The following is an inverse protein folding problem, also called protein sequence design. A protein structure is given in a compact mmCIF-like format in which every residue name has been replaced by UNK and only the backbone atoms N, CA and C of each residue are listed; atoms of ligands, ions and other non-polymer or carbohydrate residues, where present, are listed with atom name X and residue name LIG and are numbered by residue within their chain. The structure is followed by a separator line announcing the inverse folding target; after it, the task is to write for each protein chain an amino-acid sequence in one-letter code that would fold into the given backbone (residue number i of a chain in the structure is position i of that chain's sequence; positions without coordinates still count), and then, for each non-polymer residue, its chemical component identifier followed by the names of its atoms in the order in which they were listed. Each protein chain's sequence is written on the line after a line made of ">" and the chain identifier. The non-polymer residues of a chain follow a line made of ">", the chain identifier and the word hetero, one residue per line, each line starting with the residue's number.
data_IF_495119525011
#
_entry.id   IF_495119525011
#
_cell.length_a   1.000
_cell.length_b   1.000
_cell.length_c   1.000
_cell.angle_alpha   90.00
_cell.angle_beta   90.00
_cell.angle_gamma   90.00
#
_symmetry.space_group_name_H-M   'P 1'
#
loop_
_entity.id
_entity.type
_entity.pdbx_description
1 polymer ?
#
# COMPACT_ATOMS: atom_id res chain seq x y z
N UNK A 1 2.07 -8.70 -16.42
CA UNK A 1 3.28 -8.45 -16.46
C UNK A 1 3.12 -7.09 -17.82
N UNK A 2 3.13 -7.66 -18.84
CA UNK A 2 2.86 -7.45 -20.38
C UNK A 2 1.64 -6.60 -20.81
N UNK A 3 0.59 -7.01 -19.59
CA UNK A 3 -0.62 -6.50 -20.32
C UNK A 3 -0.88 -4.76 -19.44
N UNK A 4 0.08 -4.86 -17.94
CA UNK A 4 -0.50 -3.53 -17.20
C UNK A 4 0.20 -2.59 -17.73
N UNK A 5 1.54 -3.16 -18.46
CA UNK A 5 2.52 -1.97 -19.03
C UNK A 5 1.94 -1.74 -20.42
N UNK A 6 0.71 -1.92 -20.74
CA UNK A 6 0.16 -1.90 -22.04
C UNK A 6 -0.83 -0.46 -21.57
N UNK A 7 -1.46 -1.00 -20.43
CA UNK A 7 -3.08 0.02 -20.15
C UNK A 7 -2.42 1.45 -19.65
N UNK A 8 -0.64 1.09 -18.88
CA UNK A 8 -0.39 2.68 -18.36
C UNK A 8 0.60 3.21 -19.49
N UNK A 9 1.06 2.37 -20.45
CA UNK A 9 1.25 2.30 -21.47
C UNK A 9 0.27 3.74 -22.27
N UNK A 10 -0.75 3.19 -22.62
CA UNK A 10 -2.16 3.82 -23.41
C UNK A 10 -2.75 5.12 -22.91
N UNK A 11 -2.87 4.95 -21.39
CA UNK A 11 -3.10 5.91 -20.24
C UNK A 11 -2.41 7.67 -20.69
N UNK A 12 -0.65 7.07 -20.50
CA UNK A 12 0.39 7.63 -21.06
C UNK A 12 0.19 8.33 -22.27
N UNK A 13 -0.06 7.67 -23.44
CA UNK A 13 0.05 8.19 -24.91
C UNK A 13 -1.16 9.19 -25.20
N UNK A 14 -2.12 9.06 -24.34
CA UNK A 14 -3.36 9.60 -24.87
C UNK A 14 -3.12 11.21 -24.32
N UNK A 15 -2.65 11.30 -22.59
CA UNK A 15 -2.29 12.76 -22.03
C UNK A 15 -1.47 13.03 -22.77
N UNK A 16 0.02 12.69 -22.87
CA UNK A 16 1.20 13.02 -23.75
C UNK A 16 1.39 13.65 -24.78
N UNK A 17 0.70 13.07 -25.97
CA UNK A 17 0.57 13.52 -27.57
C UNK A 17 0.49 14.74 -27.69
N UNK A 18 -0.83 15.85 -27.25
CA UNK A 18 -0.87 16.93 -27.20
C UNK A 18 0.53 17.84 -26.76
N UNK A 19 0.87 17.20 -25.70
CA UNK A 19 2.31 18.23 -24.87
C UNK A 19 3.73 18.21 -25.66
N UNK A 20 3.77 16.93 -26.61
CA UNK A 20 5.04 16.31 -27.15
C UNK A 20 5.18 17.35 -28.16
N UNK A 21 4.11 17.04 -29.53
CA UNK A 21 3.95 18.18 -31.07
C UNK A 21 4.20 19.58 -30.40
N UNK A 22 3.97 20.20 -28.94
CA UNK A 22 4.04 21.52 -28.93
C UNK A 22 5.70 21.94 -28.89
N UNK A 23 5.80 21.07 -27.82
CA UNK A 23 7.31 21.38 -27.72
C UNK A 23 8.40 20.38 -28.54
N UNK A 24 8.11 19.96 -30.18
CA UNK A 24 8.95 19.76 -30.68
C UNK A 24 9.31 20.91 -31.71
N UNK A 25 7.74 21.67 -31.82
CA UNK A 25 8.02 22.64 -33.13
C UNK A 25 8.63 23.80 -32.66
N UNK A 26 8.63 23.69 -31.10
CA UNK A 26 9.38 25.45 -30.67
C UNK A 26 11.05 25.36 -30.41
N UNK A 27 11.35 23.93 -30.79
CA UNK A 27 13.29 23.77 -30.30
C UNK A 27 13.91 24.21 -31.57
N UNK A 28 13.84 24.21 -32.45
CA UNK A 28 14.55 24.48 -33.58
C UNK A 28 15.05 25.37 -33.74
N UNK A 29 14.33 26.30 -33.99
CA UNK A 29 14.66 27.86 -34.43
C UNK A 29 15.83 28.97 -33.07
N UNK A 30 15.83 28.04 -32.08
CA UNK A 30 17.02 28.70 -30.84
C UNK A 30 17.82 27.96 -30.23
N UNK A 31 18.40 26.86 -30.93
CA UNK A 31 19.42 26.22 -30.48
C UNK A 31 20.62 26.75 -30.50
N UNK A 32 20.89 27.91 -31.75
CA UNK A 32 22.49 28.45 -31.68
C UNK A 32 22.33 30.07 -30.93
N UNK A 33 21.22 30.58 -30.27
CA UNK A 33 21.14 31.71 -29.93
C UNK A 33 21.63 32.26 -28.08
N UNK A 34 22.64 33.27 -27.96
CA UNK A 34 22.66 33.38 -26.65
C UNK A 34 21.76 33.78 -26.00
N UNK A 35 21.50 33.42 -24.66
CA UNK A 35 20.37 33.73 -23.74
C UNK A 35 21.05 35.07 -23.49
N UNK A 36 19.82 36.04 -23.04
CA UNK A 36 19.95 37.23 -22.66
C UNK A 36 19.31 37.42 -21.35
N UNK A 37 19.56 38.47 -20.41
CA UNK A 37 18.99 38.76 -19.12
C UNK A 37 18.60 39.85 -18.71
N UNK A 38 17.50 40.17 -18.25
CA UNK A 38 16.67 41.06 -18.35
C UNK A 38 15.99 41.26 -16.68
N UNK A 39 15.93 42.00 -16.08
CA UNK A 39 15.92 42.35 -15.04
C UNK A 39 13.76 42.26 -14.79
N UNK A 40 13.32 42.66 -16.12
CA UNK A 40 11.47 42.69 -15.72
C UNK A 40 11.36 42.41 -17.32
N UNK A 41 10.18 41.53 -17.06
CA UNK A 41 9.18 41.23 -18.05
C UNK A 41 7.74 42.10 -18.07
N UNK A 42 7.19 42.03 -19.31
CA UNK A 42 5.76 42.34 -18.71
C UNK A 42 5.34 41.59 -20.31
N UNK A 43 4.17 41.18 -20.06
CA UNK A 43 3.41 40.74 -20.98
C UNK A 43 2.21 40.90 -20.94
N UNK A 44 1.23 40.69 -22.52
CA UNK A 44 -0.16 40.13 -22.64
C UNK A 44 -0.56 38.96 -22.68
N UNK A 45 0.20 38.72 -23.95
CA UNK A 45 0.22 36.72 -24.21
C UNK A 45 2.12 36.68 -24.63
N UNK A 46 2.33 35.67 -25.82
CA UNK A 46 3.66 35.61 -25.72
C UNK A 46 3.90 36.18 -26.88
N UNK A 47 5.40 36.83 -26.61
CA UNK A 47 5.30 37.80 -28.09
C UNK A 47 5.03 39.33 -27.92
N UNK A 48 3.92 39.54 -27.30
CA UNK A 48 2.83 40.43 -27.23
C UNK A 48 3.64 41.09 -25.65
N UNK A 49 4.54 41.66 -25.34
CA UNK A 49 5.62 42.45 -24.28
C UNK A 49 6.62 42.94 -24.42
N UNK A 50 7.16 43.31 -23.50
CA UNK A 50 8.67 44.29 -23.36
C UNK A 50 9.45 43.36 -23.91
N UNK A 51 9.62 42.16 -23.97
CA UNK A 51 10.55 41.45 -24.29
C UNK A 51 10.81 41.41 -26.44
N UNK A 52 9.20 41.33 -26.55
CA UNK A 52 8.13 40.72 -27.81
C UNK A 52 9.23 39.90 -28.68
N UNK A 53 9.88 39.87 -30.09
CA UNK A 53 9.97 38.84 -30.28
C UNK A 53 11.15 38.08 -29.94
N UNK A 54 11.84 38.80 -29.02
CA UNK A 54 13.14 37.96 -28.07
C UNK A 54 13.26 37.40 -27.24
N UNK A 55 11.43 37.14 -26.45
CA UNK A 55 11.34 36.75 -25.16
C UNK A 55 11.44 35.14 -25.61
N UNK A 56 11.73 34.72 -26.05
CA UNK A 56 11.82 32.93 -26.18
C UNK A 56 14.00 32.86 -25.77
N UNK A 57 14.20 34.10 -25.68
CA UNK A 57 15.98 33.88 -25.48
C UNK A 57 16.64 34.70 -24.89
N UNK A 58 15.65 35.06 -24.00
CA UNK A 58 15.19 36.39 -22.88
C UNK A 58 15.39 35.35 -21.09
N UNK A 59 15.99 35.54 -20.88
CA UNK A 59 15.68 35.10 -19.27
C UNK A 59 15.57 36.93 -18.19
N UNK A 60 14.77 36.33 -17.21
CA UNK A 60 14.26 37.39 -16.37
C UNK A 60 14.10 37.44 -15.03
N UNK A 61 14.41 38.08 -14.11
CA UNK A 61 14.71 38.18 -12.91
C UNK A 61 12.83 37.63 -12.13
N UNK A 62 11.77 39.14 -13.13
CA UNK A 62 11.04 39.26 -12.99
C UNK A 62 10.04 39.50 -13.87
N UNK A 63 8.74 38.16 -14.13
CA UNK A 63 8.24 38.12 -15.31
C UNK A 63 6.30 38.35 -14.78
N UNK A 64 5.92 39.09 -15.06
CA UNK A 64 4.26 39.89 -14.85
C UNK A 64 3.78 39.40 -16.29
N UNK A 65 2.93 38.31 -16.13
CA UNK A 65 2.03 38.18 -17.41
C UNK A 65 0.53 37.91 -17.18
N UNK A 66 0.03 39.06 -18.23
CA UNK A 66 -1.40 39.24 -17.51
C UNK A 66 -1.88 37.90 -18.40
N UNK A 67 -2.02 37.61 -19.34
CA UNK A 67 -2.69 36.18 -19.73
C UNK A 67 -1.38 35.09 -19.60
N UNK A 68 -0.28 35.18 -20.45
CA UNK A 68 0.48 34.15 -20.72
C UNK A 68 1.46 34.42 -20.78
N UNK A 69 2.90 34.22 -20.22
CA UNK A 69 4.28 34.37 -20.23
C UNK A 69 5.20 33.30 -21.44
N UNK A 70 5.77 33.61 -22.25
CA UNK A 70 6.98 32.77 -23.13
C UNK A 70 8.28 33.55 -22.57
N UNK A 71 9.07 32.30 -21.93
CA UNK A 71 10.90 33.11 -21.83
C UNK A 71 11.40 32.13 -22.47
N UNK A 72 12.98 32.34 -22.02
CA UNK A 72 14.28 31.51 -21.98
C UNK A 72 13.77 30.65 -20.22
N UNK A 73 13.94 31.84 -19.61
CA UNK A 73 13.79 31.44 -18.19
C UNK A 73 13.50 32.21 -17.84
N UNK A 74 13.31 32.03 -15.99
CA UNK A 74 13.01 32.94 -14.72
C UNK A 74 13.96 32.87 -13.53
N UNK A 75 14.55 33.90 -13.21
CA UNK A 75 15.70 33.83 -11.65
C UNK A 75 15.07 33.95 -10.80
N UNK A 76 14.46 34.51 -10.46
CA UNK A 76 13.04 35.40 -9.42
C UNK A 76 11.87 35.02 -9.49
N UNK A 77 10.78 35.84 -9.78
CA UNK A 77 9.41 35.82 -9.74
C UNK A 77 8.86 35.80 -11.04
N UNK A 78 8.35 34.36 -11.38
CA UNK A 78 7.21 34.48 -12.29
C UNK A 78 5.57 34.44 -12.35
N UNK A 79 4.73 35.35 -12.57
CA UNK A 79 3.49 35.16 -12.16
C UNK A 79 2.45 35.36 -13.71
N UNK A 80 1.10 34.55 -13.40
CA UNK A 80 0.85 34.41 -15.24
C UNK A 80 -0.43 34.53 -14.05
N UNK A 81 -1.82 34.56 -15.15
CA UNK A 81 -2.98 34.71 -14.78
C UNK A 81 -4.13 33.44 -15.61
N UNK A 82 -3.19 32.85 -16.26
CA UNK A 82 -3.22 31.45 -17.05
C UNK A 82 -2.15 30.62 -17.01
N UNK A 83 -0.90 31.18 -18.28
CA UNK A 83 0.20 30.14 -17.91
C UNK A 83 1.46 30.81 -18.37
N UNK A 84 2.77 30.06 -17.75
CA UNK A 84 3.75 30.67 -17.81
C UNK A 84 4.43 29.33 -18.63
N UNK A 85 5.29 29.85 -20.00
CA UNK A 85 6.01 29.26 -20.49
C UNK A 85 7.68 29.34 -20.41
N UNK A 86 8.57 28.20 -19.91
CA UNK A 86 9.86 28.78 -19.98
C UNK A 86 10.70 27.16 -20.65
N UNK A 87 11.55 27.73 -21.56
CA UNK A 87 11.96 27.05 -22.63
C UNK A 87 13.71 26.09 -21.89
N UNK A 88 14.11 27.62 -20.63
CA UNK A 88 14.85 26.79 -20.07
C UNK A 88 14.28 26.28 -18.52
N UNK A 89 15.61 26.93 -17.31
CA UNK A 89 15.14 27.08 -16.19
C UNK A 89 14.33 27.97 -15.51
N UNK A 90 13.24 27.51 -14.46
CA UNK A 90 12.43 28.50 -13.59
C UNK A 90 13.21 28.51 -11.85
N UNK A 91 13.27 29.72 -11.51
CA UNK A 91 14.11 29.12 -10.16
C UNK A 91 13.16 30.26 -9.37
N UNK A 92 13.83 30.03 -8.08
CA UNK A 92 12.84 31.18 -6.69
C UNK A 92 11.39 30.75 -6.71
N UNK A 93 10.23 31.07 -7.82
CA UNK A 93 9.08 31.22 -7.42
C UNK A 93 8.12 31.52 -8.96
N UNK A 94 7.37 30.50 -9.15
CA UNK A 94 6.60 30.52 -10.42
C UNK A 94 5.61 30.21 -10.44
N UNK A 95 4.10 31.23 -10.89
CA UNK A 95 3.06 30.94 -10.10
C UNK A 95 1.69 30.85 -11.38
N UNK A 96 1.34 30.33 -11.78
CA UNK A 96 0.07 30.29 -13.21
C UNK A 96 -1.31 30.16 -12.24
N UNK A 97 -2.13 30.80 -12.65
CA UNK A 97 -3.79 30.23 -12.32
C UNK A 97 -3.75 28.61 -13.12
N UNK A 98 -3.66 28.57 -14.63
CA UNK A 98 -3.57 27.32 -14.75
C UNK A 98 -2.43 26.40 -15.17
N UNK A 99 -1.65 26.28 -15.97
CA UNK A 99 -0.59 25.85 -15.88
C UNK A 99 0.95 26.68 -15.94
N UNK A 100 1.84 26.02 -15.48
CA UNK A 100 3.53 26.10 -15.67
C UNK A 100 3.74 24.80 -16.58
N UNK A 101 4.86 25.26 -17.29
CA UNK A 101 5.37 24.13 -18.56
C UNK A 101 6.88 24.83 -18.38
N UNK A 102 7.87 24.51 -18.14
CA UNK A 102 9.36 24.42 -18.17
C UNK A 102 10.36 23.14 -18.66
N UNK A 103 10.93 23.57 -19.83
CA UNK A 103 11.57 22.90 -20.30
C UNK A 103 12.98 22.44 -19.82
N UNK A 104 13.91 22.86 -18.98
CA UNK A 104 14.85 22.95 -18.26
C UNK A 104 14.20 22.85 -16.39
N UNK A 105 15.19 22.77 -15.50
CA UNK A 105 15.18 22.80 -14.16
C UNK A 105 14.40 23.91 -13.19
N UNK A 106 13.58 23.28 -12.49
CA UNK A 106 12.66 23.68 -11.76
C UNK A 106 13.61 24.12 -10.24
N UNK A 107 14.25 25.04 -9.48
CA UNK A 107 14.80 25.53 -8.29
C UNK A 107 14.14 26.23 -7.61
N UNK A 108 13.19 25.60 -6.62
CA UNK A 108 12.46 26.64 -5.69
C UNK A 108 10.84 26.37 -5.50
N UNK A 109 10.13 27.02 -5.74
CA UNK A 109 8.14 27.00 -5.30
C UNK A 109 8.00 27.16 -7.19
N UNK A 110 6.72 26.08 -7.60
CA UNK A 110 5.91 26.10 -8.43
C UNK A 110 4.49 25.42 -8.34
N UNK A 111 3.87 26.82 -8.31
CA UNK A 111 2.42 26.23 -8.33
C UNK A 111 1.61 26.29 -9.24
N UNK A 112 0.12 26.02 -9.29
CA UNK A 112 -0.58 25.94 -10.36
C UNK A 112 -1.86 25.58 -10.29
N UNK A 113 -2.89 26.14 -10.71
CA UNK A 113 -4.39 26.00 -10.52
C UNK A 113 -4.69 24.46 -11.10
N UNK A 114 -4.23 23.91 -11.81
CA UNK A 114 -4.42 22.99 -12.68
C UNK A 114 -2.90 21.93 -12.90
N UNK A 115 -1.88 22.41 -13.92
CA UNK A 115 -0.85 21.29 -14.01
C UNK A 115 0.45 22.07 -13.64
N UNK A 116 1.36 21.50 -13.40
CA UNK A 116 3.03 21.18 -14.09
C UNK A 116 3.19 20.85 -14.31
N UNK A 117 4.10 20.87 -15.79
CA UNK A 117 4.99 19.84 -16.56
C UNK A 117 6.19 20.34 -16.55
N UNK A 118 6.98 19.78 -16.38
CA UNK A 118 8.28 20.20 -16.04
C UNK A 118 9.06 18.82 -17.11
N UNK A 119 10.10 19.14 -17.62
CA UNK A 119 10.96 18.27 -18.49
C UNK A 119 11.97 18.10 -18.23
N UNK A 120 13.03 18.65 -17.32
CA UNK A 120 13.82 17.98 -16.33
C UNK A 120 13.54 18.35 -14.59
N UNK A 121 14.40 18.11 -13.75
CA UNK A 121 14.80 17.84 -12.82
C UNK A 121 13.85 18.79 -11.91
N UNK A 122 13.10 18.61 -10.56
CA UNK A 122 13.26 19.73 -9.91
C UNK A 122 13.49 19.26 -8.33
N UNK A 123 14.26 20.73 -8.10
CA UNK A 123 14.52 20.91 -6.38
C UNK A 123 13.56 21.57 -5.60
N UNK A 124 12.58 21.16 -4.84
CA UNK A 124 11.92 22.34 -4.22
C UNK A 124 10.94 21.62 -3.21
N UNK A 125 9.45 22.88 -4.16
CA UNK A 125 8.35 22.36 -4.24
C UNK A 125 7.19 22.78 -5.21
N UNK A 126 6.51 21.52 -5.54
CA UNK A 126 5.64 22.06 -6.76
C UNK A 126 4.35 21.22 -6.08
N UNK A 127 3.40 22.30 -6.54
CA UNK A 127 1.83 22.14 -6.27
C UNK A 127 0.99 22.13 -7.52
N UNK A 128 0.11 21.42 -7.30
CA UNK A 128 -1.23 21.93 -8.68
C UNK A 128 -2.55 21.05 -7.94
N UNK A 129 -3.50 22.00 -8.66
CA UNK A 129 -4.83 21.41 -8.33
C UNK A 129 -5.00 20.50 -8.85
N UNK A 130 -4.81 19.66 -10.12
CA UNK A 130 -4.81 18.52 -10.90
C UNK A 130 -3.45 17.67 -10.63
N UNK A 131 -2.78 17.89 -11.78
CA UNK A 131 -1.54 16.96 -11.92
C UNK A 131 -0.11 18.20 -11.69
N UNK A 132 0.89 17.25 -11.08
CA UNK A 132 2.29 17.50 -11.47
C UNK A 132 2.78 16.08 -12.21
N UNK A 133 3.54 16.57 -13.22
CA UNK A 133 4.11 16.03 -14.04
C UNK A 133 5.73 16.03 -14.52
N UNK A 134 6.89 15.23 -14.19
CA UNK A 134 8.35 15.27 -14.40
C UNK A 134 8.94 14.25 -14.89
N UNK A 135 9.93 14.92 -15.97
CA UNK A 135 10.52 13.75 -16.59
C UNK A 135 11.77 13.53 -15.80
N UNK A 136 12.43 14.41 -15.24
CA UNK A 136 13.92 14.59 -14.65
C UNK A 136 13.29 14.05 -13.08
N UNK A 137 14.62 14.33 -12.27
CA UNK A 137 14.21 13.65 -10.06
C UNK A 137 13.46 15.04 -9.81
N UNK A 138 12.79 14.43 -8.54
CA UNK A 138 12.56 15.72 -7.87
C UNK A 138 13.28 15.06 -6.52
N UNK A 139 13.41 16.39 -5.31
CA UNK A 139 14.54 16.59 -4.86
C UNK A 139 13.13 17.64 -3.98
N UNK A 140 12.71 16.91 -3.14
CA UNK A 140 11.61 17.94 -2.60
C UNK A 140 10.10 17.58 -2.14
N UNK A 141 9.19 18.46 -1.96
CA UNK A 141 7.64 18.23 -2.30
C UNK A 141 6.77 18.26 -3.30
N UNK A 142 6.40 17.39 -3.64
CA UNK A 142 5.00 17.61 -4.56
C UNK A 142 3.57 17.34 -4.27
N UNK A 143 2.88 18.04 -4.14
CA UNK A 143 1.43 17.48 -3.82
C UNK A 143 0.37 18.19 -5.02
N UNK A 144 -0.84 17.71 -4.99
CA UNK A 144 -1.25 17.54 -6.33
C UNK A 144 -3.03 16.77 -6.05
N UNK A 145 -3.86 17.63 -6.45
CA UNK A 145 -5.03 17.06 -5.78
C UNK A 145 -5.67 16.06 -6.40
N UNK A 146 -4.79 15.28 -7.81
CA UNK A 146 -5.27 14.17 -8.47
C UNK A 146 -4.03 13.25 -8.47
N UNK A 147 -2.96 13.89 -9.49
CA UNK A 147 -1.37 12.87 -9.87
C UNK A 147 -0.17 13.80 -9.64
N UNK A 148 0.63 13.25 -9.02
CA UNK A 148 1.83 12.84 -8.95
C UNK A 148 2.62 12.25 -9.63
N UNK A 149 3.00 12.67 -11.19
CA UNK A 149 3.95 11.71 -11.78
C UNK A 149 5.80 12.32 -12.03
N UNK A 150 6.49 11.50 -11.83
CA UNK A 150 7.82 11.35 -11.77
C UNK A 150 8.40 10.20 -12.46
N UNK A 151 9.04 9.97 -14.15
CA UNK A 151 9.47 9.37 -14.53
C UNK A 151 10.64 8.41 -13.51
N UNK A 152 11.72 9.40 -13.03
CA UNK A 152 12.63 9.23 -12.42
C UNK A 152 12.92 9.08 -10.76
N UNK A 153 13.54 9.47 -9.83
CA UNK A 153 13.40 9.40 -8.65
C UNK A 153 12.84 10.41 -8.21
N UNK A 154 12.35 10.14 -6.69
CA UNK A 154 11.88 11.00 -5.88
C UNK A 154 12.67 11.18 -4.90
N UNK A 155 13.35 12.19 -3.86
CA UNK A 155 13.78 12.33 -2.61
C UNK A 155 13.28 13.06 -1.95
N UNK A 156 12.14 12.63 -0.92
CA UNK A 156 11.32 13.68 -0.18
C UNK A 156 9.71 13.07 0.32
N UNK A 157 8.75 13.84 -0.18
CA UNK A 157 6.82 14.13 -0.26
C UNK A 157 6.74 13.75 -1.31
N UNK A 158 6.00 13.21 -1.58
CA UNK A 158 5.24 12.82 -2.73
C UNK A 158 3.23 13.02 -2.10
N UNK A 159 2.56 14.03 -2.29
CA UNK A 159 1.33 13.59 -1.90
C UNK A 159 0.07 13.75 -2.92
N UNK A 160 -0.71 13.02 -3.09
CA UNK A 160 -2.01 12.95 -4.01
C UNK A 160 -3.32 12.90 -3.64
N UNK A 161 -3.95 13.27 -4.09
CA UNK A 161 -5.64 12.74 -3.49
C UNK A 161 -5.85 11.36 -4.27
N UNK A 162 -5.13 11.04 -5.36
CA UNK A 162 -5.39 9.77 -6.02
C UNK A 162 -4.77 8.79 -6.23
N UNK A 163 -2.94 8.90 -7.05
CA UNK A 163 -2.30 8.42 -7.26
C UNK A 163 -0.78 9.39 -7.37
N UNK A 164 -0.10 8.63 -6.39
CA UNK A 164 1.79 8.96 -6.84
C UNK A 164 2.33 7.88 -7.86
N UNK A 165 3.55 8.12 -8.82
CA UNK A 165 3.94 7.49 -9.15
C UNK A 165 5.23 7.93 -9.39
N UNK A 166 6.53 7.39 -9.03
CA UNK A 166 7.84 7.34 -8.98
C UNK A 166 8.34 6.53 -9.77
N UNK A 167 8.67 6.87 -11.37
CA UNK A 167 9.35 5.38 -12.29
C UNK A 167 10.47 4.90 -11.90
N UNK A 168 11.77 5.53 -10.93
CA UNK A 168 12.53 4.85 -10.10
C UNK A 168 12.60 4.52 -8.55
N UNK A 169 13.78 5.09 -7.83
CA UNK A 169 13.71 4.85 -6.70
C UNK A 169 13.08 6.25 -6.05
N UNK A 170 12.44 5.79 -4.55
CA UNK A 170 11.82 6.65 -3.72
C UNK A 170 12.56 6.31 -2.65
N UNK A 171 13.00 7.89 -2.08
CA UNK A 171 13.49 8.06 -0.94
C UNK A 171 12.56 8.67 0.08
N UNK A 172 12.10 8.78 1.27
CA UNK A 172 11.16 9.37 1.79
C UNK A 172 9.45 8.97 1.92
N UNK A 173 8.53 9.55 1.42
CA UNK A 173 7.37 9.45 1.86
C UNK A 173 6.71 9.46 0.57
N UNK A 174 5.30 8.62 0.48
CA UNK A 174 4.59 8.41 -0.68
C UNK A 174 2.93 8.61 0.08
N UNK A 175 2.43 9.50 0.05
CA UNK A 175 0.65 9.14 0.49
C UNK A 175 -0.45 9.46 -0.43
N UNK A 176 -1.00 8.54 -1.04
CA UNK A 176 -1.93 8.75 -1.94
C UNK A 176 -3.25 8.32 -1.25
N UNK A 177 -4.83 8.85 -1.69
CA UNK A 177 -6.10 7.87 -1.35
C UNK A 177 -6.23 6.77 -2.14
N UNK A 178 -5.65 6.67 -3.01
CA UNK A 178 -6.01 5.43 -4.04
C UNK A 178 -4.68 4.80 -4.34
N UNK A 179 -3.48 4.87 -4.69
CA UNK A 179 -2.15 4.40 -5.16
C UNK A 179 -1.31 4.87 -4.96
N UNK A 180 -0.30 3.91 -4.64
CA UNK A 180 1.60 4.75 -4.16
C UNK A 180 1.92 3.46 -5.65
N UNK A 181 2.72 4.18 -6.61
CA UNK A 181 3.57 3.20 -7.53
C UNK A 181 5.26 3.74 -7.15
N UNK A 182 6.19 2.63 -7.19
CA UNK A 182 7.58 3.20 -7.31
C UNK A 182 8.27 2.00 -7.95
N UNK A 183 9.11 2.11 -9.14
CA UNK A 183 9.61 1.55 -10.38
C UNK A 183 10.84 0.87 -9.76
N UNK A 184 11.38 1.51 -8.43
CA UNK A 184 12.77 1.32 -8.16
C UNK A 184 12.80 1.16 -6.41
N UNK A 185 13.82 0.79 -5.87
CA UNK A 185 13.71 0.37 -4.68
C UNK A 185 13.13 1.66 -3.41
N UNK A 186 11.96 1.31 -2.98
CA UNK A 186 11.63 2.43 -1.88
C UNK A 186 12.19 2.07 -0.26
N UNK A 187 12.92 3.38 0.33
CA UNK A 187 13.93 3.91 1.60
C UNK A 187 12.66 4.84 2.28
N UNK A 188 11.60 4.31 3.11
CA UNK A 188 10.79 4.91 3.57
C UNK A 188 9.65 4.67 3.49
N UNK A 189 8.38 5.35 3.23
CA UNK A 189 7.14 5.18 3.53
C UNK A 189 6.11 4.86 2.84
N UNK A 190 5.30 4.04 2.07
CA UNK A 190 4.24 4.48 1.12
C UNK A 190 2.65 4.10 1.98
N UNK A 191 2.13 5.17 1.54
CA UNK A 191 1.37 5.08 2.60
C UNK A 191 -0.13 5.04 1.54
N UNK A 192 -1.31 3.77 1.09
CA UNK A 192 -2.20 4.44 0.45
C UNK A 192 -3.87 3.73 0.59
N UNK A 193 -4.82 4.85 0.16
CA UNK A 193 -5.90 4.22 0.63
C UNK A 193 -6.49 2.52 0.58
N UNK A 194 -5.97 2.16 -0.82
CA UNK A 194 -6.26 0.91 -1.49
C UNK A 194 -4.93 0.26 -1.75
N UNK A 195 -3.71 0.96 -2.80
CA UNK A 195 -2.93 0.00 -3.08
C UNK A 195 -1.39 0.73 -2.65
N UNK A 196 -0.30 -0.02 -2.39
CA UNK A 196 1.31 0.44 -2.39
C UNK A 196 2.30 -0.61 -3.18
N UNK A 197 2.07 -0.32 -4.57
CA UNK A 197 3.18 -1.27 -5.37
C UNK A 197 4.76 -0.86 -5.43
N UNK A 198 5.24 -1.76 -5.17
CA UNK A 198 6.73 -1.52 -5.58
C UNK A 198 7.52 -3.26 -5.57
N UNK A 199 7.83 -3.50 -7.65
CA UNK A 199 8.44 -4.31 -8.00
C UNK A 199 9.58 -4.51 -7.67
N UNK A 200 10.63 -3.81 -6.08
CA UNK A 200 11.74 -3.70 -5.85
C UNK A 200 11.49 -3.91 -4.47
N UNK A 201 12.89 -3.59 -4.00
CA UNK A 201 12.50 -3.59 -2.18
C UNK A 201 12.46 -2.30 -1.63
N UNK A 202 11.98 -2.76 -0.32
CA UNK A 202 11.40 -1.71 0.29
C UNK A 202 12.32 -1.50 1.54
N UNK A 203 12.44 -0.42 1.95
CA UNK A 203 13.18 -0.68 3.70
C UNK A 203 12.50 0.21 3.87
N UNK A 204 11.53 0.16 4.70
CA UNK A 204 10.40 0.85 5.45
C UNK A 204 9.42 0.46 5.88
N UNK A 205 8.13 1.01 5.62
CA UNK A 205 6.78 0.72 5.75
C UNK A 205 5.48 1.07 4.55
N UNK A 206 4.83 -0.02 4.03
CA UNK A 206 3.63 -0.44 3.44
C UNK A 206 2.78 -0.36 4.19
N UNK A 207 1.65 0.55 4.34
CA UNK A 207 0.58 0.86 4.93
C UNK A 207 -0.46 0.96 3.50
N UNK A 208 -1.51 -0.45 3.53
CA UNK A 208 -2.77 -0.03 2.44
C UNK A 208 -3.68 -0.44 3.00
N UNK A 209 -4.94 0.03 2.47
CA UNK A 209 -6.24 -0.37 3.10
C UNK A 209 -6.51 -1.91 2.24
N UNK A 210 -6.18 -2.22 1.16
CA UNK A 210 -6.71 -3.25 0.68
C UNK A 210 -5.11 -4.21 0.13
N UNK A 211 -4.32 -3.61 -0.39
CA UNK A 211 -3.12 -4.04 -0.86
C UNK A 211 -1.74 -3.57 -0.81
N UNK A 212 -0.23 -4.54 -0.46
CA UNK A 212 0.60 -4.08 -0.27
C UNK A 212 1.19 -5.04 -0.87
N UNK A 213 1.77 -4.77 -2.20
CA UNK A 213 3.25 -5.58 -3.06
C UNK A 213 4.52 -5.42 -2.91
N UNK A 214 5.19 -5.76 -2.64
CA UNK A 214 6.76 -5.28 -2.90
C UNK A 214 7.91 -7.01 -2.90
N UNK A 215 8.85 -6.73 -3.44
CA UNK A 215 9.94 -8.27 -3.89
C UNK A 215 10.51 -8.07 -2.27
N UNK A 216 11.03 -7.49 -1.76
CA UNK A 216 11.51 -7.79 -0.34
C UNK A 216 11.12 -6.53 0.30
N UNK A 217 10.67 -7.10 1.54
CA UNK A 217 10.57 -5.65 2.92
C UNK A 217 11.26 -5.73 3.99
N UNK A 218 12.85 -5.03 4.45
CA UNK A 218 13.21 -4.76 5.13
C UNK A 218 11.98 -3.86 5.93
N UNK A 219 11.28 -4.58 7.19
CA UNK A 219 10.41 -3.39 7.69
C UNK A 219 9.41 -4.22 7.54
N UNK A 220 7.78 -3.48 7.55
CA UNK A 220 6.58 -3.89 7.66
C UNK A 220 5.78 -3.94 6.70
N UNK A 221 4.61 -4.53 6.29
CA UNK A 221 3.48 -4.07 5.79
C UNK A 221 2.31 -4.43 6.61
N UNK A 222 1.07 -3.62 5.80
CA UNK A 222 -0.11 -3.21 7.24
C UNK A 222 -1.22 -3.04 5.84
N UNK A 223 -2.14 -4.10 5.55
CA UNK A 223 -3.10 -3.80 4.77
C UNK A 223 -3.90 -5.35 4.79
N UNK A 224 -5.18 -5.11 4.27
CA UNK A 224 -5.89 -6.65 4.17
C UNK A 224 -4.75 -7.70 3.34
N UNK A 225 -4.41 -7.60 2.22
CA UNK A 225 -3.80 -8.40 1.60
C UNK A 225 -2.18 -7.81 1.63
N UNK A 226 -1.21 -8.68 1.72
CA UNK A 226 0.12 -8.44 2.09
C UNK A 226 1.19 -9.22 0.96
N UNK A 227 1.58 -8.99 0.06
CA UNK A 227 2.80 -9.64 -0.91
C UNK A 227 3.78 -9.62 -0.65
N UNK A 228 5.19 -10.25 -0.24
CA UNK A 228 6.06 -9.96 -0.78
C UNK A 228 7.49 -11.56 -0.88
N UNK A 229 8.45 -11.44 -1.54
CA UNK A 229 9.22 -12.60 -1.45
C UNK A 229 10.09 -12.89 0.09
N UNK A 230 10.01 -11.73 0.75
CA UNK A 230 10.35 -11.73 2.26
C UNK A 230 10.05 -10.41 2.63
N UNK A 231 10.15 -10.79 3.90
CA UNK A 231 9.39 -9.74 5.11
C UNK A 231 10.89 -10.00 6.10
N UNK A 232 11.44 -8.95 6.72
CA UNK A 232 12.17 -8.93 8.00
C UNK A 232 11.19 -8.95 9.19
N UNK A 233 9.89 -7.68 9.42
CA UNK A 233 9.17 -7.32 10.11
C UNK A 233 8.12 -8.20 10.05
N UNK A 234 6.77 -7.72 10.62
CA UNK A 234 5.41 -8.45 10.12
C UNK A 234 4.74 -7.73 8.95
N UNK A 235 4.22 -8.91 8.42
CA UNK A 235 3.40 -8.62 7.23
C UNK A 235 1.58 -8.49 8.33
N UNK A 236 1.39 -7.54 8.43
CA UNK A 236 -0.23 -7.35 9.23
C UNK A 236 -1.09 -7.24 8.74
N UNK A 237 -2.24 -8.49 8.52
CA UNK A 237 -3.57 -8.44 7.56
C UNK A 237 -4.50 -9.20 7.59
N UNK A 238 -5.92 -9.53 6.88
CA UNK A 238 -6.03 -10.38 6.85
C UNK A 238 -5.63 -11.52 6.23
N UNK A 239 -4.79 -11.38 4.71
CA UNK A 239 -3.83 -12.46 4.12
C UNK A 239 -2.15 -11.98 3.70
N UNK A 240 -1.57 -12.66 3.99
CA UNK A 240 -0.35 -12.44 4.32
C UNK A 240 0.49 -13.17 3.41
N UNK A 241 1.68 -13.16 2.35
CA UNK A 241 1.59 -14.57 1.28
C UNK A 241 3.03 -13.78 1.76
N UNK A 242 4.03 -14.95 2.36
CA UNK A 242 5.94 -14.39 2.26
C UNK A 242 6.26 -15.30 1.26
N UNK A 243 6.90 -15.68 0.39
CA UNK A 243 7.16 -16.73 -0.22
C UNK A 243 8.48 -17.76 0.48
N UNK A 244 9.29 -16.90 1.37
CA UNK A 244 10.43 -17.12 1.74
C UNK A 244 9.49 -17.42 3.61
N UNK A 245 8.81 -16.77 4.42
CA UNK A 245 8.26 -16.90 4.90
C UNK A 245 7.69 -18.16 5.81
N UNK A 246 7.04 -17.94 6.28
CA UNK A 246 6.59 -18.80 7.49
C UNK A 246 5.17 -19.58 7.05
N UNK A 247 5.36 -21.10 6.50
CA UNK A 247 4.23 -21.37 5.60
C UNK A 247 4.26 -22.70 6.38
N UNK A 248 2.86 -23.46 6.86
CA UNK A 248 2.70 -24.73 7.68
C UNK A 248 2.00 -25.08 7.58
N UNK A 249 1.61 -26.42 7.14
CA UNK A 249 -0.18 -27.56 7.18
C UNK A 249 0.39 -28.36 8.90
N UNK A 250 -0.98 -28.27 9.24
CA UNK A 250 -1.19 -28.23 10.75
C UNK A 250 -2.33 -29.47 10.38
N UNK A 251 -1.82 -30.85 10.95
CA UNK A 251 -2.93 -31.85 11.54
C UNK A 251 -3.02 -31.79 12.92
N UNK A 252 -4.60 -31.39 13.83
CA UNK A 252 -4.06 -31.50 14.97
C UNK A 252 -5.67 -32.10 15.58
N UNK A 253 -5.70 -31.97 17.05
CA UNK A 253 -6.76 -32.37 17.50
C UNK A 253 -7.33 -31.34 18.31
N UNK A 254 -8.41 -30.94 19.11
CA UNK A 254 -8.78 -30.56 20.41
C UNK A 254 -9.95 -30.94 21.14
N UNK A 255 -10.50 -30.50 21.90
CA UNK A 255 -11.78 -31.32 22.62
C UNK A 255 -12.89 -31.03 22.09
N UNK A 256 -13.22 -30.22 20.84
CA UNK A 256 -14.02 -30.18 19.99
C UNK A 256 -14.28 -30.99 18.76
N UNK A 257 -13.06 -30.74 18.37
CA UNK A 257 -12.66 -31.68 16.46
C UNK A 257 -11.57 -32.63 16.91
N UNK A 258 -11.45 -33.56 16.50
CA UNK A 258 -10.59 -34.37 16.86
C UNK A 258 -9.83 -34.82 15.53
N UNK A 259 -10.60 -34.03 14.55
CA UNK A 259 -9.59 -33.71 13.01
C UNK A 259 -9.72 -32.60 12.65
N UNK A 260 -8.22 -31.32 12.63
CA UNK A 260 -8.27 -30.60 12.65
C UNK A 260 -7.42 -29.88 11.47
N UNK A 261 -7.20 -29.37 10.30
CA UNK A 261 -6.15 -29.00 9.44
C UNK A 261 -6.59 -27.91 9.33
N UNK A 262 -4.92 -27.18 9.76
CA UNK A 262 -4.64 -25.71 9.67
C UNK A 262 -3.57 -25.77 8.25
N UNK A 263 -3.79 -24.36 7.44
CA UNK A 263 -2.51 -23.85 6.75
C UNK A 263 -2.35 -22.53 7.22
N UNK A 264 -1.31 -22.24 7.60
CA UNK A 264 -0.54 -20.63 7.40
C UNK A 264 0.30 -19.86 7.37
N UNK A 265 0.27 -19.07 7.14
CA UNK A 265 1.18 -18.04 5.98
C UNK A 265 1.43 -16.70 6.76
N UNK A 266 2.56 -16.32 6.45
CA UNK A 266 2.79 -15.09 6.76
C UNK A 266 4.69 -15.15 7.27
N UNK A 267 4.90 -14.51 8.36
CA UNK A 267 6.36 -14.88 9.03
C UNK A 267 6.61 -15.79 10.39
N UNK A 268 7.05 -15.73 11.48
CA UNK A 268 6.84 -16.13 12.34
C UNK A 268 6.34 -14.94 13.76
N UNK A 269 6.54 -13.87 13.19
CA UNK A 269 6.58 -12.46 14.01
C UNK A 269 4.97 -12.35 13.81
N UNK A 270 4.48 -12.54 12.72
CA UNK A 270 2.99 -12.30 12.28
C UNK A 270 2.30 -12.97 11.43
N UNK A 271 1.72 -14.16 11.73
CA UNK A 271 1.05 -15.58 10.64
C UNK A 271 -0.49 -14.69 10.52
N UNK A 272 -0.59 -15.39 9.55
CA UNK A 272 -2.16 -16.11 9.05
C UNK A 272 -2.82 -17.82 9.46
N UNK A 273 -4.04 -17.99 9.99
CA UNK A 273 -4.18 -18.88 9.78
C UNK A 273 -5.40 -19.59 9.23
N UNK A 274 -5.75 -20.44 8.13
CA UNK A 274 -7.04 -20.98 7.89
C UNK A 274 -7.19 -22.16 8.55
N UNK A 275 -8.32 -22.64 8.61
CA UNK A 275 -8.66 -24.48 9.57
C UNK A 275 -9.60 -24.36 9.20
N UNK A 276 -10.06 -25.83 8.78
CA UNK A 276 -10.92 -26.72 8.83
C UNK A 276 -11.05 -27.46 9.92
N UNK A 277 -12.41 -28.44 10.66
CA UNK A 277 -11.89 -29.24 11.09
C UNK A 277 -13.23 -30.30 10.93
N UNK A 278 -13.46 -31.39 11.22
CA UNK A 278 -14.37 -32.55 11.05
C UNK A 278 -14.20 -33.20 12.77
N UNK A 279 -15.53 -33.44 12.85
CA UNK A 279 -16.44 -34.61 13.86
C UNK A 279 -16.89 -35.44 13.39
N UNK A 280 -16.81 -36.83 12.49
CA UNK A 280 -17.96 -37.61 12.29
C UNK A 280 -18.48 -38.51 13.19
N UNK A 281 -19.74 -37.99 13.22
CA UNK A 281 -20.59 -38.42 14.05
C UNK A 281 -21.72 -39.84 13.50
N UNK A 282 -21.96 -40.64 14.81
CA UNK A 282 -22.72 -41.76 14.13
C UNK A 282 -23.68 -41.70 13.65
N UNK A 283 -24.23 -40.50 13.67
CA UNK A 283 -25.96 -39.98 13.32
C UNK A 283 -25.43 -39.63 11.84
N UNK A 284 -26.59 -39.21 10.57
CA UNK A 284 -26.61 -38.28 9.77
C UNK A 284 -26.14 -37.57 9.26
N UNK A 285 -25.54 -36.67 10.17
CA UNK A 285 -24.80 -35.01 10.17
C UNK A 285 -23.56 -35.66 10.72
N UNK A 286 -22.68 -34.66 9.38
CA UNK A 286 -21.42 -34.59 9.75
C UNK A 286 -21.36 -33.31 10.80
N UNK A 287 -20.62 -33.11 12.09
CA UNK A 287 -20.06 -31.94 12.36
C UNK A 287 -19.11 -31.27 12.00
N UNK A 288 -18.76 -30.56 11.53
CA UNK A 288 -17.33 -29.78 10.99
C UNK A 288 -17.59 -28.09 10.95
N UNK A 289 -16.23 -27.54 11.03
CA UNK A 289 -15.95 -26.09 11.16
C UNK A 289 -15.07 -25.72 10.48
N UNK A 290 -15.04 -24.22 10.15
CA UNK A 290 -14.18 -23.65 9.69
C UNK A 290 -13.67 -22.33 10.04
N UNK A 291 -12.84 -21.61 9.51
CA UNK A 291 -12.51 -20.86 10.73
C UNK A 291 -11.22 -19.55 10.43
N UNK A 292 -10.91 -18.81 10.83
CA UNK A 292 -9.96 -18.02 10.37
C UNK A 292 -9.01 -17.71 12.13
N UNK A 293 -7.89 -17.27 12.11
CA UNK A 293 -6.95 -16.93 12.94
C UNK A 293 -5.47 -15.94 12.85
N UNK A 294 -5.10 -15.63 13.76
CA UNK A 294 -3.91 -15.21 13.49
C UNK A 294 -2.64 -15.25 14.56
N UNK A 295 -1.71 -15.24 14.53
CA UNK A 295 -0.58 -15.63 15.77
C UNK A 295 1.08 -15.37 15.27
N UNK A 296 1.20 -15.41 16.38
CA UNK A 296 2.91 -15.37 16.52
C UNK A 296 4.15 -16.13 16.93
N UNK A 297 5.11 -16.87 16.70
CA UNK A 297 5.84 -17.82 16.79
C UNK A 297 7.33 -17.13 17.62
N UNK A 298 7.59 -16.74 18.05
CA UNK A 298 8.71 -16.17 18.51
C UNK A 298 9.60 -18.21 18.88
N UNK A 299 11.25 -17.88 19.10
CA UNK A 299 11.63 -18.29 19.21
C UNK A 299 12.26 -18.59 20.78
N UNK A 300 11.87 -19.42 21.40
CA UNK A 300 12.29 -20.17 22.79
C UNK A 300 13.84 -20.93 22.94
N UNK A 301 13.99 -21.49 21.49
CA UNK A 301 15.41 -22.22 22.36
C UNK A 301 15.74 -22.92 20.61
N UNK A 302 16.35 -23.58 20.13
CA UNK A 302 17.24 -24.10 18.99
C UNK A 302 16.00 -24.77 18.88
N UNK A 303 15.22 -26.00 18.86
CA UNK A 303 14.31 -26.75 18.32
C UNK A 303 12.86 -26.68 19.14
N UNK A 304 12.74 -25.20 19.80
CA UNK A 304 11.49 -24.92 20.49
C UNK A 304 11.14 -23.91 19.99
N UNK A 305 9.75 -23.47 19.57
CA UNK A 305 9.21 -22.16 19.70
C UNK A 305 7.54 -22.21 19.83
N UNK A 306 7.56 -20.96 20.88
CA UNK A 306 5.90 -20.06 21.99
C UNK A 306 5.13 -20.22 20.47
N UNK A 307 3.71 -20.53 20.77
CA UNK A 307 2.79 -20.28 19.47
C UNK A 307 1.77 -19.46 20.41
N UNK A 308 1.40 -18.15 20.08
CA UNK A 308 0.40 -17.39 20.74
C UNK A 308 -0.44 -17.16 19.76
N UNK A 309 -1.71 -17.39 19.25
CA UNK A 309 -2.88 -17.88 18.97
C UNK A 309 -4.45 -16.88 18.70
N UNK A 310 -5.04 -16.37 18.70
CA UNK A 310 -6.11 -15.97 18.73
C UNK A 310 -7.33 -16.40 17.21
N UNK A 311 -8.31 -16.95 17.42
CA UNK A 311 -8.80 -17.69 16.31
C UNK A 311 -10.10 -17.85 16.34
N UNK A 312 -10.79 -17.87 15.54
CA UNK A 312 -12.74 -17.66 15.65
C UNK A 312 -13.23 -18.56 14.45
N UNK A 313 -13.89 -19.69 14.73
CA UNK A 313 -14.41 -20.41 13.92
C UNK A 313 -16.18 -20.83 14.08
N UNK A 314 -16.68 -20.97 12.70
CA UNK A 314 -18.16 -21.14 12.97
C UNK A 314 -17.83 -22.91 12.90
N UNK A 315 -18.79 -23.51 14.19
CA UNK A 315 -19.19 -25.12 14.05
C UNK A 315 -20.78 -25.40 13.52
N UNK A 316 -20.79 -26.58 12.83
CA UNK A 316 -21.73 -26.35 12.03
C UNK A 316 -22.76 -27.88 12.00
N UNK A 317 -23.46 -28.02 12.13
CA UNK A 317 -24.57 -29.87 12.23
C UNK A 317 -24.88 -29.80 10.53
N UNK A 318 -24.69 -30.41 9.42
CA UNK A 318 -24.57 -30.35 8.43
C UNK A 318 -24.47 -28.87 7.60
N UNK A 319 -25.55 -28.14 7.30
CA UNK A 319 -25.14 -26.78 6.63
C UNK A 319 -24.99 -25.69 7.65
N UNK A 320 -24.77 -24.24 7.29
CA UNK A 320 -25.03 -23.07 8.03
C UNK A 320 -25.54 -22.45 8.15
N UNK A 321 -26.30 -22.69 9.91
CA UNK A 321 -27.99 -21.96 9.42
C UNK A 321 -27.97 -21.23 10.79
N UNK A 322 -27.23 -21.15 11.92
CA UNK A 322 -27.04 -20.39 12.50
C UNK A 322 -26.00 -20.13 13.18
N UNK A 323 -25.68 -18.89 13.77
CA UNK A 323 -24.44 -18.30 14.32
C UNK A 323 -24.11 -19.45 15.52
N UNK A 324 -22.62 -19.85 15.15
CA UNK A 324 -22.35 -20.99 16.47
C UNK A 324 -20.35 -20.46 16.69
N UNK A 325 -20.38 -19.58 16.68
CA UNK A 325 -18.65 -19.23 16.65
C UNK A 325 -17.93 -19.27 18.05
N UNK A 326 -17.01 -20.22 17.88
CA UNK A 326 -15.87 -20.59 18.79
C UNK A 326 -14.68 -19.65 18.76
N UNK A 327 -14.10 -18.41 19.80
CA UNK A 327 -13.47 -17.60 19.61
C UNK A 327 -12.53 -18.63 20.07
N UNK A 328 -11.00 -18.63 20.08
CA UNK A 328 -9.71 -19.52 21.05
C UNK A 328 -8.36 -18.46 21.02
N UNK A 329 -8.17 -18.51 22.54
CA UNK A 329 -6.90 -17.67 22.62
C UNK A 329 -6.05 -19.36 22.91
N UNK A 330 -5.13 -19.54 21.63
CA UNK A 330 -4.19 -20.84 22.33
C UNK A 330 -2.38 -20.22 22.45
N UNK A 331 -1.96 -20.88 23.27
CA UNK A 331 -0.62 -20.73 24.08
C UNK A 331 -0.59 -21.69 23.98
N UNK A 332 1.17 -22.36 23.23
CA UNK A 332 1.29 -23.58 23.35
C UNK A 332 2.93 -23.49 22.84
N UNK A 333 3.80 -24.65 23.04
CA UNK A 333 4.89 -25.06 22.32
C UNK A 333 4.74 -25.90 21.39
N UNK A 334 5.68 -25.76 20.04
CA UNK A 334 6.20 -26.42 19.04
C UNK A 334 7.75 -26.85 19.04
N UNK A 335 7.83 -28.43 19.42
CA UNK A 335 8.93 -28.59 19.15
C UNK A 335 9.37 -29.36 17.91
N UNK A 336 10.40 -28.90 17.55
CA UNK A 336 11.17 -29.48 15.68
C UNK A 336 11.55 -30.70 16.19
N UNK A 337 10.87 -31.84 15.90
CA UNK A 337 11.40 -33.35 15.49
C UNK A 337 12.27 -33.47 14.49
N UNK A 338 12.13 -32.93 13.14
CA UNK A 338 12.67 -33.56 12.14
C UNK A 338 12.50 -31.81 11.52
N UNK A 339 13.45 -31.75 10.35
CA UNK A 339 13.66 -30.42 9.40
C UNK A 339 12.33 -29.88 9.12
N UNK A 340 11.38 -30.39 9.19
CA UNK A 340 10.01 -30.46 8.15
C UNK A 340 8.83 -30.71 9.22
N UNK A 341 9.14 -31.34 10.19
CA UNK A 341 8.28 -31.26 11.70
C UNK A 341 8.21 -31.11 12.40
N UNK A 342 7.48 -30.75 13.35
CA UNK A 342 7.39 -30.43 14.49
C UNK A 342 6.40 -30.87 15.23
N UNK A 343 6.11 -31.55 16.42
CA UNK A 343 4.96 -31.69 17.30
C UNK A 343 4.73 -30.03 18.17
N UNK A 344 3.33 -30.16 18.38
CA UNK A 344 2.76 -28.84 19.41
C UNK A 344 1.83 -29.40 20.21
N UNK A 345 1.82 -28.61 21.23
CA UNK A 345 0.63 -29.15 21.98
C UNK A 345 0.46 -27.78 22.65
N UNK A 346 -0.59 -27.16 23.81
CA UNK A 346 -0.57 -26.65 24.40
C UNK A 346 -2.14 -26.25 25.06
N UNK A 347 -2.15 -25.40 26.24
CA UNK A 347 -3.91 -24.71 26.37
C UNK A 347 -4.22 -23.78 25.78
N UNK A 348 -5.82 -23.98 25.42
CA UNK A 348 -6.10 -22.70 24.96
C UNK A 348 -7.63 -22.54 26.00
N UNK A 349 -8.04 -21.15 25.61
CA UNK A 349 -9.32 -20.57 26.61
C UNK A 349 -10.38 -20.46 25.57
N UNK A 350 -11.34 -20.96 25.03
CA UNK A 350 -12.29 -21.12 24.66
C UNK A 350 -13.27 -20.27 24.93
N UNK A 351 -14.07 -19.34 23.74
CA UNK A 351 -15.42 -18.52 24.22
C UNK A 351 -16.19 -18.59 23.01
N UNK A 352 -17.34 -19.53 23.26
CA UNK A 352 -18.12 -19.81 22.71
C UNK A 352 -19.21 -18.54 22.29
N UNK A 353 -20.07 -18.13 21.40
CA UNK A 353 -20.84 -17.08 21.05
C UNK A 353 -22.30 -18.29 20.22
N UNK A 354 -23.20 -18.22 20.80
CA UNK A 354 -24.17 -19.14 19.91
C UNK A 354 -25.75 -18.89 19.83
N UNK A 355 -26.70 -18.58 18.66
CA UNK A 355 -28.26 -18.48 18.61
C UNK A 355 -28.51 -19.25 19.67
N UNK A 356 -29.32 -19.04 20.54
CA UNK A 356 -30.52 -20.27 21.11
C UNK A 356 -31.94 -20.48 20.48
N UNK A 357 -32.12 -19.53 19.41
CA UNK A 357 -33.69 -19.64 18.71
C UNK A 357 -33.51 -21.11 17.84
N UNK A 358 -32.29 -21.40 17.54
CA UNK A 358 -31.64 -22.44 16.97
C UNK A 358 -31.25 -23.82 17.63
N UNK A 359 -32.38 -24.84 17.66
CA UNK A 359 -32.19 -25.55 18.50
C UNK A 359 -31.79 -26.94 17.86
N UNK A 360 -30.92 -26.66 16.63
CA UNK A 360 -30.24 -28.06 16.09
C UNK A 360 -28.20 -27.66 16.47
N UNK A 361 -28.25 -27.18 16.88
CA UNK A 361 -26.59 -26.88 17.42
C UNK A 361 -26.13 -28.24 17.56
N UNK A 362 -24.83 -28.43 17.29
CA UNK A 362 -24.28 -29.37 17.59
C UNK A 362 -23.52 -29.80 18.92
N UNK A 363 -23.69 -30.41 19.86
CA UNK A 363 -23.28 -31.05 21.22
C UNK A 363 -21.64 -30.60 21.33
N UNK A 364 -21.02 -29.34 22.32
CA UNK A 364 -20.08 -28.91 22.12
C UNK A 364 -18.68 -30.08 22.45
N UNK A 365 -19.30 -30.66 23.06
CA UNK A 365 -18.17 -32.44 23.12
C UNK A 365 -18.80 -33.63 23.06
N UNK A 366 -18.05 -34.44 22.61
CA UNK A 366 -18.44 -35.66 22.13
C UNK A 366 -18.50 -36.95 23.52
N UNK A 367 -17.65 -36.59 24.31
CA UNK A 367 -17.17 -37.24 25.66
C UNK A 367 -17.41 -36.86 27.04
N UNK A 368 -16.73 -36.93 27.49
CA UNK A 368 -16.29 -36.29 28.83
C UNK A 368 -15.45 -34.93 28.67
N UNK A 369 -16.32 -33.95 28.15
CA UNK A 369 -15.47 -32.53 27.49
C UNK A 369 -15.30 -31.90 29.02
N UNK A 370 -14.53 -30.78 28.79
CA UNK A 370 -13.82 -29.91 29.72
C UNK A 370 -15.30 -29.41 30.67
N UNK A 371 -14.87 -28.71 31.66
CA UNK A 371 -16.52 -28.03 32.25
C UNK A 371 -16.18 -26.78 31.97
N UNK A 372 -17.67 -26.70 31.56
CA UNK A 372 -18.19 -25.53 31.22
C UNK A 372 -18.27 -24.59 32.48
N UNK A 373 -17.06 -23.38 32.77
CA UNK A 373 -17.50 -22.87 33.61
C UNK A 373 -17.79 -21.39 33.53
N UNK A 374 -18.58 -21.35 32.92
CA UNK A 374 -19.43 -19.99 32.59
C UNK A 374 -20.44 -19.84 31.64
N UNK A 375 -21.54 -19.57 31.68
CA UNK A 375 -22.68 -19.96 30.62
C UNK A 375 -23.71 -18.76 30.68
N UNK A 376 -23.96 -17.87 29.94
CA UNK A 376 -24.52 -16.67 30.06
C UNK A 376 -25.99 -16.46 28.59
N UNK A 377 -26.97 -16.26 29.37
CA UNK A 377 -27.79 -16.21 28.09
C UNK A 377 -27.69 -14.71 28.06
N UNK A 378 -28.04 -13.82 26.73
CA UNK A 378 -28.12 -12.27 26.69
C UNK A 378 -29.18 -11.92 26.26
N UNK A 379 -30.14 -11.31 27.32
CA UNK A 379 -31.77 -11.18 27.29
C UNK A 379 -32.72 -10.65 25.95
N UNK A 380 -31.57 -9.91 25.32
CA UNK A 380 -31.88 -9.04 24.48
C UNK A 380 -32.03 -9.06 23.00
N UNK A 381 -31.11 -10.23 22.88
CA UNK A 381 -30.58 -10.83 21.26
C UNK A 381 -30.81 -12.29 20.52
N UNK A 382 -31.43 -13.51 21.87
CA UNK A 382 -31.47 -15.03 21.36
C UNK A 382 -30.32 -15.43 21.15
N UNK A 383 -28.85 -14.76 22.14
CA UNK A 383 -28.07 -15.25 21.82
C UNK A 383 -27.07 -15.48 23.47
N UNK A 384 -26.57 -16.65 23.81
CA UNK A 384 -26.07 -17.51 24.65
C UNK A 384 -24.56 -17.38 24.43
N UNK A 385 -23.61 -17.24 25.40
CA UNK A 385 -22.18 -17.63 25.67
C UNK A 385 -21.78 -18.49 26.30
N UNK A 386 -20.54 -19.14 26.51
CA UNK A 386 -20.07 -20.39 27.09
C UNK A 386 -18.43 -20.15 27.09
N UNK A 387 -18.07 -20.66 28.31
CA UNK A 387 -16.45 -20.63 28.36
C UNK A 387 -15.88 -22.01 29.19
N UNK A 388 -14.41 -22.19 28.53
CA UNK A 388 -13.87 -22.96 28.94
C UNK A 388 -12.95 -23.26 28.86
N UNK A 389 -11.54 -24.11 29.28
CA UNK A 389 -10.07 -24.33 29.06
C UNK A 389 -10.59 -25.62 28.21
N UNK A 390 -9.41 -25.51 27.79
CA UNK A 390 -9.28 -26.54 26.62
C UNK A 390 -7.46 -26.93 26.17
N UNK A 391 -7.48 -27.88 24.89
CA UNK A 391 -6.16 -28.25 24.54
C UNK A 391 -6.05 -28.96 23.46
N UNK A 392 -4.91 -28.52 22.79
CA UNK A 392 -4.96 -28.63 21.23
C UNK A 392 -3.32 -29.35 21.37
N UNK A 393 -3.15 -30.44 20.10
CA UNK A 393 -2.14 -30.72 20.32
C UNK A 393 -1.95 -31.09 19.02
N UNK A 394 -0.74 -31.61 18.33
CA UNK A 394 -0.90 -32.04 16.95
C UNK A 394 0.70 -32.31 16.03
N UNK A 395 0.64 -32.18 14.76
CA UNK A 395 1.71 -32.47 13.81
C UNK A 395 1.83 -31.08 13.29
N UNK A 396 2.74 -30.31 12.77
CA UNK A 396 3.49 -29.05 12.09
C UNK A 396 4.33 -29.89 10.97
N UNK A 397 3.73 -29.50 9.58
CA UNK A 397 4.29 -29.78 8.37
C UNK A 397 5.32 -28.13 7.61
N UNK A 398 6.42 -27.98 7.43
CA UNK A 398 6.99 -26.87 7.12
C UNK A 398 7.35 -26.86 5.83
#
# INVERSE_FOLDING_TARGET
>A
MKTVNKIIGAILFVALNPLSAFSQTVSTDFENQETRNTELQISIVPYLGTNGKNSGITTNDFSFNLFGGYSAGTNKLEMASLFNINRLDAKYVQLAGIFNQVGGKVEGAQFAGIANANLDSIRGVQGAGIVNFTTGAVEGTQLAGITNFTSKSVRGFQGAGIVNFAGQELTGFQGAGIANFAGGNVKGTQAAGIVNFTPKDVQGVQVAGILNFARKVNGSQIGLFNYADSISGAPIGLLSIVKSGYHTLEIGTDEILPINLSFRTGTRSFYNMLFVGIRPEITDYTVWAFGYGIGTSPRLGRKTFLNIEASSQQLNRGNVEALNLINRFYVGADFQVARKVALFAGPSINFRVYDTSYNQHPDLFTYSGPKVFSERNYRFDDLASQFWWGFRAGIRFF
#
